data_IF_016057428898
#
_entry.id   IF_016057428898
#
_cell.length_a   1.000
_cell.length_b   1.000
_cell.length_c   1.000
_cell.angle_alpha   90.00
_cell.angle_beta   90.00
_cell.angle_gamma   90.00
#
_symmetry.space_group_name_H-M   'P 1'
#
loop_
_entity.id
_entity.type
_entity.pdbx_description
1 polymer ?
#
# COMPACT_ATOMS: atom_id res chain seq x y z
N UNK A 1 3.11 12.93 -7.51
CA UNK A 1 2.70 12.50 -6.24
C UNK A 1 2.37 11.16 -5.58
N UNK A 2 2.96 9.79 -5.48
CA UNK A 2 2.28 8.48 -5.75
C UNK A 2 1.02 8.34 -4.76
N UNK A 3 0.39 7.50 -5.45
CA UNK A 3 -1.16 6.89 -5.14
C UNK A 3 -0.89 6.49 -3.67
N UNK A 4 -2.35 6.62 -2.62
CA UNK A 4 -2.25 5.38 -1.50
C UNK A 4 -2.03 4.03 -1.63
N UNK A 5 -1.99 3.49 -2.98
CA UNK A 5 -1.60 2.45 -3.15
C UNK A 5 -0.20 1.88 -2.80
N UNK A 6 0.38 2.57 -3.87
CA UNK A 6 1.61 3.04 -4.30
C UNK A 6 2.51 3.34 -2.30
N UNK A 7 2.08 4.30 -1.75
CA UNK A 7 2.51 4.77 -0.44
C UNK A 7 2.74 3.31 0.51
N UNK A 8 0.92 2.32 0.49
CA UNK A 8 0.91 1.60 0.91
C UNK A 8 1.85 0.09 0.90
N UNK A 9 2.17 -0.06 -0.53
CA UNK A 9 3.30 -1.26 -1.06
C UNK A 9 4.57 -0.61 -0.80
N UNK A 10 4.49 0.74 -1.10
CA UNK A 10 5.96 1.05 -0.57
C UNK A 10 6.61 1.00 0.68
N UNK A 11 5.68 0.70 1.65
CA UNK A 11 6.31 0.40 3.26
C UNK A 11 7.00 -1.32 3.05
N UNK A 12 6.93 -1.72 2.62
CA UNK A 12 7.67 -3.21 2.39
C UNK A 12 8.51 -3.48 1.27
N UNK A 13 8.45 -3.02 0.09
CA UNK A 13 8.96 -2.58 -1.18
C UNK A 13 10.65 -2.56 -1.18
N UNK A 14 10.97 -1.83 -0.15
CA UNK A 14 12.62 -1.53 -0.21
C UNK A 14 13.35 -2.62 0.75
N UNK A 15 12.42 -3.13 1.99
CA UNK A 15 13.05 -4.50 2.45
C UNK A 15 13.18 -5.63 1.46
N UNK A 16 12.33 -5.77 0.83
CA UNK A 16 12.28 -6.51 -0.45
C UNK A 16 13.30 -6.80 -1.37
N UNK A 17 13.36 -5.62 -1.94
CA UNK A 17 14.50 -5.18 -2.44
C UNK A 17 15.82 -5.59 -2.44
N UNK A 18 16.12 -4.61 -1.45
CA UNK A 18 17.08 -5.24 -0.08
C UNK A 18 17.68 -6.66 -0.35
N UNK A 19 16.68 -7.36 0.57
CA UNK A 19 16.93 -8.59 0.57
C UNK A 19 17.09 -9.83 -0.86
N UNK A 20 15.81 -8.98 -1.69
CA UNK A 20 16.06 -9.88 -3.14
C UNK A 20 17.46 -9.34 -4.06
N UNK A 21 17.78 -8.33 -3.59
CA UNK A 21 19.42 -8.42 -4.74
C UNK A 21 20.29 -8.20 -3.92
N UNK A 22 20.44 -7.73 -3.05
CA UNK A 22 21.94 -7.83 -1.73
C UNK A 22 21.78 -6.70 -2.15
N UNK A 23 23.10 -6.47 -0.60
CA UNK A 23 23.49 -5.47 -0.38
C UNK A 23 24.44 -4.80 -1.21
N UNK A 24 25.09 -5.38 -1.89
CA UNK A 24 26.31 -4.53 -3.00
C UNK A 24 25.76 -4.39 -4.10
N UNK A 25 24.06 -5.02 -4.70
CA UNK A 25 23.55 -4.14 -5.91
C UNK A 25 22.98 -3.43 -5.58
N UNK A 26 22.25 -3.27 -4.45
CA UNK A 26 21.10 -1.67 -4.10
C UNK A 26 22.04 -0.75 -4.10
N UNK A 27 23.50 -0.56 -3.11
CA UNK A 27 24.76 0.15 -3.00
C UNK A 27 24.21 0.50 -4.85
N UNK A 28 25.02 0.06 -5.81
CA UNK A 28 25.37 0.42 -7.12
C UNK A 28 23.85 1.06 -7.44
N UNK A 29 22.70 0.13 -7.46
CA UNK A 29 21.43 0.89 -8.12
C UNK A 29 21.16 2.29 -7.73
N UNK A 30 21.67 2.84 -6.03
CA UNK A 30 21.47 3.45 -5.24
C UNK A 30 22.33 4.82 -6.17
N UNK A 31 23.93 4.46 -6.38
CA UNK A 31 24.62 5.01 -6.72
C UNK A 31 24.27 5.82 -8.18
N UNK A 32 23.46 5.01 -9.17
CA UNK A 32 23.03 5.18 -10.14
C UNK A 32 21.40 6.46 -10.21
N UNK A 33 20.74 6.22 -9.37
CA UNK A 33 19.60 6.86 -8.82
C UNK A 33 20.11 8.29 -8.86
N UNK A 34 21.01 8.39 -7.76
CA UNK A 34 21.72 9.81 -6.96
C UNK A 34 22.10 10.23 -8.24
N UNK A 35 22.92 9.50 -9.36
CA UNK A 35 23.90 10.17 -9.69
C UNK A 35 23.03 10.80 -11.52
N UNK A 36 22.27 10.08 -11.59
CA UNK A 36 21.07 10.48 -12.42
C UNK A 36 19.71 11.00 -12.41
N UNK A 37 18.90 10.87 -11.46
CA UNK A 37 17.44 11.50 -11.20
C UNK A 37 17.74 12.10 -9.59
N UNK A 38 18.85 12.31 -8.76
CA UNK A 38 18.78 12.90 -7.40
C UNK A 38 18.06 12.61 -6.56
N UNK A 39 17.70 10.99 -6.44
CA UNK A 39 16.87 10.02 -5.61
C UNK A 39 17.72 9.18 -4.98
N UNK A 40 17.03 8.86 -3.81
CA UNK A 40 17.71 7.18 -3.18
C UNK A 40 16.74 6.12 -3.67
N UNK A 41 16.84 5.13 -2.98
CA UNK A 41 15.98 3.37 -3.21
C UNK A 41 14.81 4.19 -2.63
N UNK A 42 14.24 4.59 -1.46
CA UNK A 42 13.06 4.74 -1.02
C UNK A 42 12.91 6.05 -1.37
N UNK A 43 12.97 7.24 -2.15
CA UNK A 43 12.34 8.16 -3.07
C UNK A 43 12.03 7.48 -4.26
N UNK A 44 12.98 6.67 -5.07
CA UNK A 44 12.49 5.76 -6.28
C UNK A 44 11.52 5.15 -6.07
N UNK A 45 10.87 4.45 -4.90
CA UNK A 45 9.83 3.79 -4.32
C UNK A 45 8.65 5.01 -5.06
N UNK A 46 8.50 5.38 -4.77
CA UNK A 46 7.79 6.91 -4.74
C UNK A 46 7.23 7.11 -6.25
N UNK A 47 8.61 7.03 -7.25
CA UNK A 47 8.61 7.45 -9.09
C UNK A 47 9.04 5.65 -9.03
N UNK A 48 8.05 5.02 -9.04
CA UNK A 48 8.52 3.25 -9.41
C UNK A 48 9.02 3.39 -10.95
N UNK A 49 8.45 4.42 -11.46
CA UNK A 49 8.93 4.25 -13.23
C UNK A 49 10.13 3.95 -12.93
N UNK A 50 10.82 5.52 -12.53
CA UNK A 50 12.61 5.58 -12.28
C UNK A 50 13.01 4.54 -11.78
N UNK A 51 12.59 3.70 -10.97
CA UNK A 51 13.40 2.29 -10.31
C UNK A 51 13.40 1.67 -11.52
N UNK A 52 12.33 1.00 -11.72
CA UNK A 52 11.85 0.32 -13.06
C UNK A 52 13.14 0.19 -14.34
N UNK A 53 13.18 1.80 -14.75
CA UNK A 53 14.03 2.22 -15.78
C UNK A 53 15.62 1.83 -15.14
N UNK A 54 15.97 2.04 -13.74
CA UNK A 54 17.38 1.55 -13.45
C UNK A 54 17.43 0.36 -13.60
N UNK A 55 16.20 -0.46 -12.84
CA UNK A 55 16.46 -1.70 -12.78
C UNK A 55 16.79 -2.34 -14.25
N UNK A 56 15.92 -1.97 -15.72
CA UNK A 56 16.03 -2.69 -16.86
C UNK A 56 18.06 -2.22 -17.37
N UNK A 57 18.14 -1.20 -16.77
CA UNK A 57 20.16 -0.63 -17.02
C UNK A 57 20.74 -1.86 -16.58
N UNK A 58 20.36 -2.23 -15.30
CA UNK A 58 21.54 -3.26 -14.72
C UNK A 58 20.85 -4.73 -14.81
N UNK A 59 19.59 -4.96 -15.40
CA UNK A 59 19.61 -6.70 -15.51
C UNK A 59 19.02 -6.96 -16.72
N UNK A 60 18.85 -6.17 -17.37
CA UNK A 60 18.39 -5.82 -18.89
C UNK A 60 16.86 -6.96 -18.98
N UNK A 61 16.84 -7.99 -19.86
CA UNK A 61 15.49 -8.85 -19.73
C UNK A 61 14.85 -9.45 -18.34
N UNK A 62 16.22 -9.32 -17.46
CA UNK A 62 16.32 -10.10 -15.94
C UNK A 62 15.20 -8.90 -14.90
N UNK A 63 14.82 -7.78 -15.45
CA UNK A 63 14.05 -6.93 -15.01
C UNK A 63 12.85 -7.33 -14.71
N UNK A 64 12.18 -7.67 -15.54
CA UNK A 64 10.76 -8.41 -15.60
C UNK A 64 10.60 -9.39 -14.94
N UNK A 65 11.46 -10.49 -14.71
CA UNK A 65 11.44 -11.37 -13.61
C UNK A 65 11.59 -11.06 -12.19
N UNK A 66 12.31 -9.86 -11.87
CA UNK A 66 12.88 -9.07 -10.46
C UNK A 66 10.83 -8.76 -10.32
N UNK A 67 10.94 -8.22 -11.25
CA UNK A 67 9.58 -7.10 -10.46
C UNK A 67 8.17 -8.07 -10.70
N UNK A 68 8.33 -9.67 -11.53
CA UNK A 68 7.32 -10.57 -10.89
C UNK A 68 7.37 -10.90 -9.64
N UNK A 69 8.57 -11.61 -9.65
CA UNK A 69 8.80 -11.25 -8.13
C UNK A 69 8.30 -10.73 -7.07
N UNK A 70 8.97 -9.68 -7.19
CA UNK A 70 8.19 -8.48 -5.80
C UNK A 70 6.53 -8.15 -6.21
N UNK A 71 5.96 -8.37 -7.44
CA UNK A 71 4.47 -8.52 -7.33
C UNK A 71 3.95 -9.75 -6.30
N UNK A 72 4.50 -10.91 -6.90
CA UNK A 72 3.96 -12.21 -6.51
C UNK A 72 4.14 -12.13 -4.72
N UNK A 73 5.12 -11.76 -4.17
CA UNK A 73 5.27 -11.66 -3.01
C UNK A 73 4.71 -10.44 -2.17
N UNK A 74 4.34 -9.55 -3.04
CA UNK A 74 3.59 -8.02 -2.51
C UNK A 74 1.80 -8.92 -2.20
N UNK A 75 1.36 -9.22 -3.23
CA UNK A 75 0.04 -9.44 -3.51
C UNK A 75 -0.22 -10.22 -4.25
N UNK A 76 -1.65 -10.81 -4.22
CA UNK A 76 -2.49 -11.77 -5.22
C UNK A 76 -3.82 -11.04 -5.75
N UNK A 77 -4.38 -10.72 -7.24
CA UNK A 77 -5.30 -10.29 -7.56
C UNK A 77 -6.57 -11.65 -7.90
N UNK A 78 -7.25 -11.88 -7.10
CA UNK A 78 -8.78 -12.70 -6.99
C UNK A 78 -9.26 -11.77 -7.75
N UNK A 79 -9.61 -12.48 -9.03
CA UNK A 79 -11.03 -11.92 -9.94
C UNK A 79 -11.91 -12.91 -10.03
N UNK A 80 -13.08 -12.79 -9.04
CA UNK A 80 -14.11 -13.80 -9.32
C UNK A 80 -15.13 -13.89 -10.67
N UNK A 81 -15.94 -14.75 -11.04
CA UNK A 81 -16.06 -14.83 -12.55
C UNK A 81 -17.24 -13.59 -12.85
N UNK A 82 -18.14 -13.25 -11.52
CA UNK A 82 -18.38 -12.10 -11.26
C UNK A 82 -18.16 -11.51 -10.06
N UNK A 83 -17.84 -10.15 -10.63
CA UNK A 83 -17.42 -9.25 -9.21
C UNK A 83 -16.38 -8.58 -9.15
N UNK A 84 -16.02 -7.55 -7.82
CA UNK A 84 -15.09 -6.85 -7.83
C UNK A 84 -13.85 -7.42 -7.30
N UNK A 85 -12.53 -7.07 -7.75
CA UNK A 85 -11.65 -7.35 -7.68
C UNK A 85 -11.21 -7.65 -5.97
N UNK A 86 -11.02 -8.49 -5.44
CA UNK A 86 -10.39 -8.76 -3.84
C UNK A 86 -8.38 -8.90 -4.12
N UNK A 87 -7.59 -8.43 -3.00
CA UNK A 87 -6.12 -8.05 -3.44
C UNK A 87 -5.97 -9.00 -2.13
N UNK A 88 -5.69 -10.41 -2.66
CA UNK A 88 -4.99 -10.69 -1.39
C UNK A 88 -3.52 -10.39 -1.15
N UNK A 89 -3.22 -9.95 0.20
CA UNK A 89 -1.95 -9.75 0.86
C UNK A 89 -1.15 -10.66 0.97
N UNK A 90 -0.28 -10.65 0.12
CA UNK A 90 0.96 -12.13 0.43
C UNK A 90 2.33 -11.82 1.63
N UNK A 91 2.59 -10.34 1.48
CA UNK A 91 3.70 -9.65 2.53
C UNK A 91 3.34 -9.47 3.48
N UNK A 92 4.05 -10.48 4.62
CA UNK A 92 3.38 -10.55 6.43
C UNK A 92 3.90 -9.34 6.62
N UNK A 93 4.68 -8.43 6.75
CA UNK A 93 4.59 -7.05 6.88
C UNK A 93 3.99 -6.63 6.95
N UNK A 94 3.46 -6.31 5.61
CA UNK A 94 2.18 -5.47 5.13
C UNK A 94 0.53 -6.23 5.71
N UNK A 95 0.65 -7.01 5.75
CA UNK A 95 -0.42 -8.12 6.70
C UNK A 95 -0.67 -7.56 8.29
N UNK A 96 0.59 -7.49 8.59
CA UNK A 96 0.40 -7.10 10.10
C UNK A 96 0.70 -5.79 10.37
N UNK A 97 0.69 -5.01 9.35
CA UNK A 97 0.74 -3.52 8.93
C UNK A 97 -1.15 -2.87 9.31
N UNK A 98 -1.61 -4.00 8.21
CA UNK A 98 -3.50 -3.84 7.92
C UNK A 98 -3.69 -3.80 9.54
N UNK A 99 -3.69 -5.33 9.92
CA UNK A 99 -4.22 -6.31 11.17
C UNK A 99 -3.95 -5.27 12.51
N UNK A 100 -2.76 -4.53 12.43
CA UNK A 100 -2.01 -3.54 13.24
C UNK A 100 -3.47 -2.25 13.53
N UNK A 101 -3.63 -1.85 12.40
CA UNK A 101 -3.97 -0.39 12.45
C UNK A 101 -5.88 -0.54 12.37
N UNK A 102 -6.21 -1.98 11.81
CA UNK A 102 -7.77 -2.25 12.47
C UNK A 102 -8.08 -2.83 13.68
N UNK A 103 -7.31 -3.26 14.21
CA UNK A 103 -6.86 -3.73 15.55
C UNK A 103 -7.04 -2.38 16.79
N UNK A 104 -6.54 -1.90 16.42
CA UNK A 104 -6.43 0.09 16.94
C UNK A 104 -7.85 0.86 16.84
N UNK A 105 -8.62 1.02 17.89
CA UNK A 105 -9.83 0.96 17.85
C UNK A 105 -10.11 2.41 17.38
N UNK A 106 -9.04 3.36 17.53
CA UNK A 106 -9.31 4.75 17.55
C UNK A 106 -9.00 4.75 15.71
N UNK A 107 -7.66 3.97 15.73
CA UNK A 107 -7.97 4.42 13.63
C UNK A 107 -8.68 3.64 12.49
N UNK A 108 -9.50 2.55 13.41
CA UNK A 108 -10.29 1.71 12.84
C UNK A 108 -11.93 2.85 12.87
N UNK A 109 -12.13 3.68 13.70
CA UNK A 109 -13.21 4.41 14.00
C UNK A 109 -12.50 5.82 12.80
N UNK A 110 -11.17 6.37 12.49
CA UNK A 110 -10.88 7.15 11.65
C UNK A 110 -11.42 7.00 10.16
N UNK A 111 -11.07 5.38 9.99
CA UNK A 111 -11.22 4.63 8.71
C UNK A 111 -12.74 4.47 8.26
N UNK A 112 -13.58 4.17 9.41
CA UNK A 112 -15.24 3.65 9.36
C UNK A 112 -15.62 5.31 8.59
N UNK A 113 -15.63 6.53 9.57
CA UNK A 113 -16.49 7.42 9.14
C UNK A 113 -15.37 8.10 7.70
N UNK A 114 -14.38 8.27 7.49
CA UNK A 114 -13.32 8.50 6.01
C UNK A 114 -13.97 7.12 5.12
N UNK A 115 -14.48 6.04 5.45
CA UNK A 115 -15.23 5.69 4.02
C UNK A 115 -16.22 5.64 3.62
N UNK A 116 -17.53 5.97 4.80
CA UNK A 116 -18.86 6.46 4.36
C UNK A 116 -18.71 7.90 2.99
N UNK A 117 -17.95 8.59 3.26
CA UNK A 117 -17.79 10.18 2.59
C UNK A 117 -16.52 10.99 3.15
N UNK A 118 -15.96 11.40 2.07
CA UNK A 118 -14.59 12.10 1.97
C UNK A 118 -15.16 13.35 2.66
N UNK A 119 -14.21 13.51 3.84
CA UNK A 119 -14.33 14.14 4.81
C UNK A 119 -12.86 15.34 5.69
N UNK A 120 -13.60 16.02 5.69
CA UNK A 120 -12.25 17.31 6.12
C UNK A 120 -11.65 16.50 8.07
N UNK A 121 -10.41 16.92 8.32
CA UNK A 121 -9.81 15.99 9.70
C UNK A 121 -11.05 16.62 10.47
N UNK A 122 -11.84 17.83 11.18
CA UNK A 122 -12.39 18.04 11.86
C UNK A 122 -13.38 17.20 11.77
N UNK A 123 -14.20 17.38 10.71
CA UNK A 123 -15.35 16.55 10.73
C UNK A 123 -14.42 14.64 11.40
N UNK A 124 -13.91 14.43 10.98
CA UNK A 124 -13.76 13.02 11.09
C UNK A 124 -13.31 13.06 12.88
N UNK A 125 -12.67 13.95 13.44
CA UNK A 125 -12.36 14.26 14.69
C UNK A 125 -13.80 13.99 15.62
N UNK A 126 -14.63 15.26 15.30
CA UNK A 126 -15.51 15.79 15.52
C UNK A 126 -16.81 14.06 15.43
N UNK A 127 -16.64 13.63 14.48
CA UNK A 127 -17.71 12.32 14.61
C UNK A 127 -16.82 11.30 15.45
N UNK A 128 -15.33 10.92 15.13
CA UNK A 128 -15.15 10.00 16.14
C UNK A 128 -15.03 10.04 17.70
N UNK A 129 -14.86 11.75 17.61
CA UNK A 129 -14.52 11.84 19.65
C UNK A 129 -13.23 11.82 20.04
N UNK A 130 -12.39 11.94 18.50
CA UNK A 130 -10.89 11.63 19.58
C UNK A 130 -10.65 12.76 19.47
N UNK A 131 -10.18 13.41 20.66
CA UNK A 131 -9.23 14.46 20.68
C UNK A 131 -8.22 15.09 19.82
N UNK A 132 -8.24 16.13 19.12
CA UNK A 132 -7.71 17.02 18.34
C UNK A 132 -6.26 16.39 18.20
N UNK A 133 -5.41 16.82 19.09
CA UNK A 133 -4.09 16.65 19.69
C UNK A 133 -3.48 14.98 18.82
N UNK A 134 -4.45 13.82 19.69
CA UNK A 134 -3.91 12.68 19.06
C UNK A 134 -4.52 12.44 17.60
N UNK A 135 -6.06 12.95 17.42
CA UNK A 135 -6.37 12.79 16.31
C UNK A 135 -5.26 13.02 14.95
N UNK A 136 -5.06 14.20 14.62
CA UNK A 136 -3.74 14.64 14.04
C UNK A 136 -2.90 13.68 13.52
N UNK A 137 -2.52 13.45 14.82
CA UNK A 137 -1.26 12.42 14.43
C UNK A 137 -1.81 11.04 14.15
N UNK A 138 -2.70 10.51 14.52
CA UNK A 138 -3.39 9.43 14.18
C UNK A 138 -3.40 9.75 12.51
N UNK A 139 -4.38 10.74 12.08
CA UNK A 139 -4.70 10.50 11.01
C UNK A 139 -3.43 10.66 9.54
N UNK A 140 -2.40 11.65 10.08
CA UNK A 140 -1.40 11.62 9.48
C UNK A 140 -0.42 10.26 9.31
N UNK A 141 -0.28 9.28 10.48
CA UNK A 141 -0.02 7.95 10.29
C UNK A 141 -0.72 7.32 9.44
N UNK A 142 -2.00 7.61 9.35
CA UNK A 142 -2.64 6.94 7.97
C UNK A 142 -2.57 7.21 6.45
N UNK A 143 -2.24 8.45 6.41
CA UNK A 143 -1.72 8.80 5.10
C UNK A 143 -0.54 8.69 4.60
N UNK A 144 0.32 8.83 5.82
CA UNK A 144 1.86 8.16 5.61
C UNK A 144 1.79 6.59 4.99
N UNK A 145 0.75 5.86 5.56
CA UNK A 145 1.22 4.40 5.16
C UNK A 145 -0.29 4.26 3.89
N UNK A 146 -0.73 5.22 3.37
CA UNK A 146 -1.34 4.76 2.12
C UNK A 146 -3.04 3.90 2.55
N UNK A 147 -3.43 4.61 4.18
CA UNK A 147 -4.70 3.70 4.58
C UNK A 147 -5.63 4.37 4.05
N UNK A 148 -5.56 5.82 3.95
CA UNK A 148 -6.18 7.17 3.91
C UNK A 148 -5.74 7.73 2.60
N UNK A 149 -6.32 8.62 1.86
CA UNK A 149 -6.41 9.33 0.73
C UNK A 149 -6.67 10.80 0.56
N UNK A 150 -6.26 11.62 0.16
CA UNK A 150 -7.10 13.03 -0.02
C UNK A 150 -8.14 12.51 -1.35
N UNK A 151 -9.28 13.01 -1.17
CA UNK A 151 -10.07 12.91 -2.09
C UNK A 151 -10.96 14.17 -2.30
N UNK A 152 -10.43 15.62 -3.12
CA UNK A 152 -10.68 16.95 -3.05
C UNK A 152 -11.03 17.39 -1.80
N UNK A 153 -11.64 18.81 -1.96
CA UNK A 153 -11.38 19.59 -0.69
C UNK A 153 -13.05 20.05 -0.32
N UNK A 154 -12.32 20.88 0.68
CA UNK A 154 -13.85 21.83 1.31
C UNK A 154 -13.36 23.07 0.94
N UNK A 155 -14.68 24.18 0.86
CA UNK A 155 -13.72 25.73 1.44
C UNK A 155 -14.58 25.85 2.85
N UNK A 156 -13.46 26.16 3.69
CA UNK A 156 -13.81 26.70 5.48
C UNK A 156 -14.65 27.82 5.40
N UNK A 157 -14.87 28.31 6.20
CA UNK A 157 -15.50 29.33 6.83
C UNK A 157 -15.15 30.80 6.54
N UNK A 158 -13.79 30.65 6.27
CA UNK A 158 -12.75 31.75 6.01
C UNK A 158 -11.90 31.42 4.43
N UNK A 159 -12.55 30.86 3.80
CA UNK A 159 -12.29 30.89 2.52
C UNK A 159 -11.22 29.60 1.96
N UNK A 160 -10.46 29.49 2.69
CA UNK A 160 -9.55 28.17 2.25
C UNK A 160 -9.76 27.17 2.15
N UNK A 161 -9.09 26.45 1.00
CA UNK A 161 -9.35 25.28 0.42
C UNK A 161 -8.93 24.29 2.24
N UNK A 162 -9.44 22.95 1.84
CA UNK A 162 -9.10 22.24 3.37
C UNK A 162 -9.30 20.87 2.25
N UNK A 163 -8.33 19.82 2.83
CA UNK A 163 -8.29 18.76 1.82
C UNK A 163 -9.49 17.83 2.88
N UNK A 164 -10.20 16.88 1.77
CA UNK A 164 -11.01 15.84 2.32
C UNK A 164 -9.95 14.39 2.32
N UNK A 165 -10.72 13.89 3.07
CA UNK A 165 -9.99 12.07 3.21
C UNK A 165 -10.92 11.18 3.38
N UNK A 166 -10.44 10.04 2.22
CA UNK A 166 -10.96 9.08 2.46
C UNK A 166 -10.47 7.65 2.24
N UNK A 167 -11.01 6.70 3.18
CA UNK A 167 -9.99 5.50 3.07
C UNK A 167 -9.96 4.58 1.95
N UNK A 168 -8.83 4.08 1.79
CA UNK A 168 -8.30 3.01 0.66
C UNK A 168 -9.38 2.36 0.28
N UNK A 169 -9.63 1.26 1.67
CA UNK A 169 -10.32 0.11 1.30
C UNK A 169 -11.68 0.31 1.27
N UNK A 170 -12.40 -0.54 0.73
CA UNK A 170 -14.20 -0.67 1.11
C UNK A 170 -14.32 -1.65 2.13
N UNK A 171 -13.88 -2.56 1.81
CA UNK A 171 -13.71 -3.57 2.44
C UNK A 171 -12.32 -4.51 2.84
N UNK A 172 -12.43 -5.14 4.63
CA UNK A 172 -11.22 -5.95 5.03
C UNK A 172 -11.79 -6.80 5.16
N UNK A 173 -11.01 -8.23 4.89
CA UNK A 173 -11.34 -9.46 5.24
C UNK A 173 -10.11 -9.73 6.05
N UNK A 174 -10.10 -10.38 7.53
CA UNK A 174 -8.56 -10.70 7.80
C UNK A 174 -8.97 -12.03 8.66
N UNK A 175 -8.27 -13.24 8.32
CA UNK A 175 -9.05 -14.32 9.19
C UNK A 175 -6.89 -14.86 10.09
N UNK A 176 -7.45 -15.20 10.99
CA UNK A 176 -6.42 -15.56 11.85
C UNK A 176 -6.94 -16.97 12.31
N UNK A 177 -6.01 -17.94 11.70
CA UNK A 177 -5.94 -19.54 12.22
C UNK A 177 -5.12 -19.66 13.82
N UNK A 178 -5.82 -19.72 14.72
CA UNK A 178 -5.70 -20.12 16.02
C UNK A 178 -5.05 -21.77 15.74
N UNK A 179 -5.23 -22.33 14.83
CA UNK A 179 -5.12 -23.49 14.92
C UNK A 179 -3.32 -24.07 14.32
N UNK A 180 -3.16 -23.47 14.27
CA UNK A 180 -1.77 -23.86 14.06
C UNK A 180 -0.70 -25.01 12.92
N UNK A 181 -1.84 -25.60 12.58
CA UNK A 181 -1.31 -26.41 11.96
C UNK A 181 -2.59 -27.48 11.31
N UNK A 182 -3.30 -27.25 10.31
CA UNK A 182 -4.02 -27.49 9.67
C UNK A 182 -3.09 -28.09 7.98
N UNK A 183 -2.38 -29.06 7.97
CA UNK A 183 -2.13 -29.44 7.00
C UNK A 183 -3.07 -29.98 5.87
N UNK A 184 -3.67 -28.99 5.21
CA UNK A 184 -4.71 -29.46 4.26
C UNK A 184 -4.25 -29.15 2.89
N UNK A 185 -3.11 -29.98 1.67
CA UNK A 185 -2.46 -30.18 1.15
C UNK A 185 -0.78 -29.75 1.22
N UNK A 186 0.30 -29.90 -0.02
CA UNK A 186 1.58 -29.96 0.09
C UNK A 186 2.05 -28.37 0.30
N UNK A 187 0.97 -27.37 0.55
CA UNK A 187 1.87 -25.41 0.50
C UNK A 187 1.47 -25.50 2.16
N UNK A 188 2.98 -25.02 2.48
CA UNK A 188 2.73 -24.30 3.93
C UNK A 188 1.87 -23.35 3.74
N UNK A 189 0.64 -23.22 4.86
CA UNK A 189 0.25 -21.90 4.95
C UNK A 189 0.95 -21.28 5.32
N UNK A 190 1.54 -19.55 5.17
CA UNK A 190 1.95 -18.62 6.04
C UNK A 190 1.11 -18.32 7.43
N UNK A 191 2.07 -18.74 8.40
CA UNK A 191 2.19 -18.25 9.54
C UNK A 191 1.75 -16.86 10.00
N UNK A 192 1.13 -16.12 9.40
CA UNK A 192 0.79 -14.71 9.65
C UNK A 192 -0.33 -14.71 9.40
N UNK A 193 -1.59 -13.35 9.56
CA UNK A 193 -2.85 -13.41 9.70
C UNK A 193 -3.49 -13.48 7.59
N UNK A 194 -4.29 -13.81 7.29
CA UNK A 194 -4.55 -14.03 6.01
C UNK A 194 -5.06 -12.20 5.56
N UNK A 195 -4.84 -11.82 5.01
CA UNK A 195 -5.30 -10.59 5.03
C UNK A 195 -6.31 -10.05 3.14
N UNK A 196 -7.17 -9.89 3.16
CA UNK A 196 -8.03 -10.09 1.32
C UNK A 196 -8.74 -8.50 2.17
N UNK A 197 -8.16 -7.91 1.04
CA UNK A 197 -8.60 -6.08 1.16
C UNK A 197 -9.52 -6.33 -0.46
N UNK A 198 -10.52 -5.25 -0.44
CA UNK A 198 -11.42 -4.50 -1.58
C UNK A 198 -11.00 -3.27 -1.95
N UNK A 199 -10.31 -2.97 -2.77
CA UNK A 199 -9.95 -1.47 -3.27
C UNK A 199 -11.14 -0.32 -4.05
N UNK A 200 -10.82 0.96 -3.58
CA UNK A 200 -12.08 1.71 -4.36
C UNK A 200 -12.09 1.48 -5.52
N UNK A 201 -12.91 1.62 -6.47
CA UNK A 201 -12.81 1.51 -7.97
C UNK A 201 -11.44 2.62 -8.31
N UNK A 202 -10.90 2.10 -9.79
CA UNK A 202 -9.62 2.57 -10.16
C UNK A 202 -9.03 2.79 -9.76
N UNK A 203 -8.53 2.60 -7.84
CA UNK A 203 -7.11 2.34 -7.58
C UNK A 203 -6.22 1.84 -8.04
N UNK A 204 -6.49 0.46 -8.18
CA UNK A 204 -5.38 -0.30 -9.14
C UNK A 204 -4.67 0.18 -10.48
N UNK A 205 -5.59 1.06 -10.74
CA UNK A 205 -5.36 1.67 -12.72
C UNK A 205 -4.26 2.92 -11.96
N UNK A 206 -4.31 3.28 -10.95
CA UNK A 206 -3.60 4.61 -10.25
C UNK A 206 -2.47 4.12 -10.19
N UNK A 207 -1.51 3.12 -9.68
CA UNK A 207 -0.83 2.83 -9.03
C UNK A 207 0.28 2.86 -9.87
N UNK A 208 1.12 2.74 -9.42
CA UNK A 208 2.66 2.78 -10.47
C UNK A 208 2.93 1.80 -10.35
N UNK A 209 3.64 1.14 -9.13
CA UNK A 209 3.67 -0.23 -8.64
C UNK A 209 2.55 -1.51 -9.15
N UNK A 210 1.66 -1.42 -9.13
CA UNK A 210 0.69 -2.34 -10.05
C UNK A 210 1.58 -2.02 -11.53
N UNK A 211 0.95 -1.06 -12.47
CA UNK A 211 1.18 -0.81 -13.73
C UNK A 211 2.28 -1.67 -13.94
N UNK A 212 3.78 -1.39 -13.29
CA UNK A 212 4.88 -2.17 -13.63
C UNK A 212 5.13 -3.19 -13.05
N UNK A 213 4.80 -3.45 -12.16
CA UNK A 213 4.65 -5.12 -11.48
C UNK A 213 4.13 -6.25 -12.49
N UNK A 214 2.90 -5.32 -12.59
CA UNK A 214 1.76 -6.77 -13.63
C UNK A 214 1.76 -6.57 -14.97
N UNK A 215 2.83 -5.35 -15.44
CA UNK A 215 2.62 -5.24 -17.03
C UNK A 215 2.80 -6.97 -17.98
N UNK A 216 2.07 -7.05 -18.32
CA UNK A 216 1.98 -8.25 -19.20
C UNK A 216 0.69 -8.85 -18.84
N UNK A 217 0.43 -9.04 -17.68
CA UNK A 217 -0.58 -9.54 -17.48
C UNK A 217 -2.25 -9.01 -17.42
N UNK A 218 -3.36 -9.73 -17.80
CA UNK A 218 -3.93 -9.07 -17.45
C UNK A 218 -5.14 -8.86 -16.58
N UNK A 219 -4.93 -7.54 -16.36
CA UNK A 219 -5.58 -6.89 -14.90
C UNK A 219 -7.40 -7.19 -15.12
#
# INVERSE_FOLDING_TARGET
MSCALDRLLGQTLESMIREKLGQKTCEKIEVRLRQRYNLDLAASINDFYTLDATLREFFSSGADAIEEDFANNLISINTPAKGRRWILIQNSELAELILATYGDKDKRLILEVAFTNPSVILDILEATRIPKSSGYRLINQLVENGLLTEQGYAESSDGKKVNKYTALFEKVKIEIDTNGLIFTSDIPLPSFPVVEVLLKENILNESQIIRVLLRGKKL
#
